data_IF_043969101649
#
_entry.id   IF_043969101649
#
_cell.length_a   1.000
_cell.length_b   1.000
_cell.length_c   1.000
_cell.angle_alpha   90.00
_cell.angle_beta   90.00
_cell.angle_gamma   90.00
#
_symmetry.space_group_name_H-M   'P 1'
#
loop_
_entity.id
_entity.type
_entity.pdbx_description
1 polymer ?
#
# COMPACT_ATOMS: atom_id res chain seq x y z
N UNK A 1 -13.68 -1.85 4.99
CA UNK A 1 -12.71 -1.75 6.04
C UNK A 1 -12.98 -2.98 6.75
N UNK A 2 -10.90 -2.30 7.35
CA UNK A 2 -10.64 -3.61 8.27
C UNK A 2 -10.32 -3.01 9.91
N UNK A 3 -11.17 -3.53 11.30
CA UNK A 3 -10.50 -2.77 11.85
C UNK A 3 -10.91 -1.15 11.87
N UNK A 4 -11.92 -0.77 11.24
CA UNK A 4 -11.82 0.65 11.28
C UNK A 4 -11.00 1.18 10.42
N UNK A 5 -10.18 0.64 9.61
CA UNK A 5 -9.27 1.37 8.45
C UNK A 5 -10.21 1.19 6.99
N UNK A 6 -9.80 2.29 6.40
CA UNK A 6 -10.53 2.30 5.14
C UNK A 6 -8.93 1.73 4.34
N UNK A 7 -9.27 0.79 3.83
CA UNK A 7 -8.23 0.71 2.50
C UNK A 7 -8.43 0.42 1.13
N UNK A 8 -7.42 1.17 0.36
CA UNK A 8 -7.37 1.38 -1.06
C UNK A 8 -6.38 0.11 -1.22
N UNK A 9 -6.73 -0.49 -2.32
CA UNK A 9 -6.00 -1.77 -2.33
C UNK A 9 -5.77 -1.96 -4.15
N UNK A 10 -4.95 -2.05 -4.54
CA UNK A 10 -4.20 -1.24 -6.13
C UNK A 10 -3.22 -2.03 -6.42
N UNK A 11 -3.25 -2.91 -7.81
CA UNK A 11 -1.59 -3.44 -7.99
C UNK A 11 -0.59 -2.22 -8.41
N UNK A 12 0.75 -2.78 -8.47
CA UNK A 12 1.41 -1.93 -8.85
C UNK A 12 1.73 -1.12 -10.18
N UNK A 13 1.29 -1.78 -11.33
CA UNK A 13 1.01 -0.94 -12.77
C UNK A 13 -0.04 0.62 -12.64
N UNK A 14 -0.34 1.11 -11.21
CA UNK A 14 -1.45 1.93 -11.11
C UNK A 14 -0.03 2.95 -10.80
N UNK A 15 -0.91 4.47 -11.46
CA UNK A 15 -0.33 5.67 -10.87
C UNK A 15 -0.89 6.16 -9.85
N UNK A 16 0.63 6.45 -8.67
CA UNK A 16 -0.05 6.89 -7.11
C UNK A 16 -0.66 5.74 -6.64
N UNK A 17 -0.66 4.41 -6.85
CA UNK A 17 -1.24 3.27 -5.92
C UNK A 17 -2.26 4.46 -5.02
N UNK A 18 -3.00 4.38 -5.13
CA UNK A 18 -4.76 4.80 -4.87
C UNK A 18 -4.37 6.20 -3.26
N UNK A 19 -2.90 6.28 -3.20
CA UNK A 19 -2.76 7.21 -2.55
C UNK A 19 -3.47 9.00 -2.26
N UNK A 20 -4.19 9.05 -3.25
CA UNK A 20 -5.26 10.26 -3.09
C UNK A 20 -6.79 10.03 -2.67
N UNK A 21 -7.18 8.76 -2.86
CA UNK A 21 -8.40 8.26 -2.28
C UNK A 21 -7.96 7.39 -0.57
N UNK A 22 -6.67 7.23 -0.10
CA UNK A 22 -5.90 6.94 1.35
C UNK A 22 -6.28 8.20 2.11
N UNK A 23 -6.06 9.40 1.08
CA UNK A 23 -6.24 10.66 2.02
C UNK A 23 -6.83 11.22 1.84
N UNK A 24 -8.32 11.25 0.67
CA UNK A 24 -9.41 11.33 0.81
C UNK A 24 -10.53 10.99 2.48
N UNK A 25 -10.02 9.54 2.51
CA UNK A 25 -10.61 9.18 3.99
C UNK A 25 -9.99 9.49 4.80
N UNK A 26 -8.90 9.76 4.86
CA UNK A 26 -8.43 10.63 6.35
C UNK A 26 -8.79 12.25 6.66
N UNK A 27 -9.06 12.59 4.81
CA UNK A 27 -9.74 14.12 5.43
C UNK A 27 -11.24 13.69 5.97
N UNK A 28 -11.92 12.61 5.23
CA UNK A 28 -13.41 12.21 5.79
C UNK A 28 -13.75 11.59 7.55
N UNK A 29 -12.18 11.58 8.29
CA UNK A 29 -12.72 11.66 9.69
C UNK A 29 -12.13 9.86 9.84
N UNK A 30 -12.17 9.54 8.82
CA UNK A 30 -11.51 7.58 8.83
C UNK A 30 -9.91 7.49 8.73
N UNK A 31 -9.43 6.46 9.85
CA UNK A 31 -8.47 6.06 9.35
C UNK A 31 -8.19 5.45 8.03
N UNK A 32 -6.96 5.86 7.18
CA UNK A 32 -6.62 4.98 6.32
C UNK A 32 -5.41 4.10 6.02
N UNK A 33 -6.34 2.83 5.15
CA UNK A 33 -4.67 2.33 4.50
C UNK A 33 -4.64 2.05 3.15
N UNK A 34 -3.17 1.38 2.86
CA UNK A 34 -3.05 1.42 1.55
C UNK A 34 -2.73 -0.24 1.39
N UNK A 35 -2.85 -1.07 0.55
CA UNK A 35 -2.39 -2.49 0.11
C UNK A 35 -2.10 -2.27 -1.54
N UNK A 36 -0.53 -2.07 -1.19
CA UNK A 36 -0.22 -2.42 -3.02
C UNK A 36 -0.33 -3.73 -3.79
N UNK A 37 -0.46 -4.20 -4.24
CA UNK A 37 -0.34 -6.07 -5.04
C UNK A 37 1.05 -5.84 -5.98
N UNK A 38 1.48 -6.53 -5.84
CA UNK A 38 2.99 -6.60 -6.53
C UNK A 38 3.29 -8.18 -7.06
N UNK A 39 3.45 -8.17 -8.71
CA UNK A 39 3.40 -9.76 -9.39
C UNK A 39 4.45 -9.52 -9.90
N UNK A 40 5.42 -9.00 -10.16
CA UNK A 40 6.85 -8.38 -10.44
C UNK A 40 7.94 -8.63 -9.80
N UNK A 41 8.76 -9.70 -10.37
CA UNK A 41 9.85 -10.37 -9.25
C UNK A 41 11.29 -9.35 -9.23
N UNK A 42 10.90 -8.28 -9.93
CA UNK A 42 11.82 -7.31 -9.76
C UNK A 42 12.60 -6.45 -8.71
N UNK A 43 13.89 -6.98 -8.28
CA UNK A 43 13.81 -6.32 -6.86
C UNK A 43 14.14 -4.86 -6.20
N UNK A 44 14.54 -4.21 -7.91
CA UNK A 44 14.78 -2.78 -7.53
C UNK A 44 13.31 -2.33 -7.60
N UNK A 45 12.40 -2.14 -8.79
CA UNK A 45 11.16 -1.81 -8.32
C UNK A 45 10.23 -1.83 -6.64
N UNK A 46 10.93 -2.84 -6.12
CA UNK A 46 10.48 -4.02 -4.85
C UNK A 46 10.66 -2.47 -3.73
N UNK A 47 12.52 -2.61 -3.99
CA UNK A 47 13.13 -1.85 -3.22
C UNK A 47 12.05 -0.18 -3.30
N UNK A 48 12.04 0.18 -4.45
CA UNK A 48 11.69 1.57 -4.29
C UNK A 48 10.15 1.56 -3.73
N UNK A 49 9.45 0.91 -4.20
CA UNK A 49 7.45 0.88 -3.65
C UNK A 49 8.10 0.63 -2.24
N UNK A 50 8.84 -0.32 -1.35
CA UNK A 50 8.86 -0.09 -0.27
C UNK A 50 9.45 1.58 0.37
N UNK A 51 10.35 1.88 0.20
CA UNK A 51 10.56 3.22 0.32
C UNK A 51 9.71 4.31 0.68
N UNK A 52 8.68 4.40 -1.06
CA UNK A 52 7.66 4.89 -1.31
C UNK A 52 6.87 4.89 0.31
N UNK A 53 6.01 3.35 0.09
CA UNK A 53 5.41 3.31 1.65
C UNK A 53 5.64 3.66 2.61
N UNK A 54 6.89 3.15 3.03
CA UNK A 54 7.43 3.91 4.12
C UNK A 54 7.22 5.69 4.31
N UNK A 55 7.24 6.11 3.38
CA UNK A 55 7.25 7.34 3.21
C UNK A 55 6.03 7.65 3.54
N UNK A 56 5.09 7.03 2.87
CA UNK A 56 3.84 7.55 3.34
C UNK A 56 3.09 7.51 4.57
N UNK A 57 3.50 5.95 4.68
CA UNK A 57 3.01 5.65 6.52
C UNK A 57 3.80 6.92 7.37
N UNK A 58 5.09 7.05 7.20
CA UNK A 58 5.60 7.91 8.14
C UNK A 58 5.37 9.46 8.49
N UNK A 59 4.62 9.86 6.88
CA UNK A 59 4.38 10.94 7.10
C UNK A 59 2.87 11.39 6.96
N UNK A 60 2.23 10.86 5.75
CA UNK A 60 0.84 10.44 5.82
C UNK A 60 0.06 10.09 6.81
N UNK A 61 0.49 8.79 7.70
CA UNK A 61 -0.07 8.42 8.61
C UNK A 61 -0.92 7.13 8.12
N UNK A 62 -0.50 6.81 7.01
CA UNK A 62 -1.17 5.61 6.13
C UNK A 62 -0.88 4.26 6.88
N UNK A 63 -1.72 3.17 6.61
CA UNK A 63 -0.96 2.26 6.89
C UNK A 63 -0.84 1.33 6.14
N UNK A 64 0.43 1.55 5.53
CA UNK A 64 1.01 0.63 4.13
C UNK A 64 1.23 -0.92 4.14
N UNK A 65 0.74 -1.61 3.21
CA UNK A 65 1.12 -3.13 3.22
C UNK A 65 1.40 -3.17 1.81
N UNK A 66 2.11 -4.42 1.60
CA UNK A 66 2.61 -4.76 0.38
C UNK A 66 1.82 -6.70 0.46
N UNK A 67 0.66 -6.87 -0.85
CA UNK A 67 0.38 -8.22 -0.84
C UNK A 67 1.43 -8.56 -2.27
N UNK A 68 2.92 -9.70 -2.06
CA UNK A 68 3.50 -9.62 -3.23
C UNK A 68 3.00 -11.42 -3.38
N UNK A 69 2.54 -10.86 -4.76
CA UNK A 69 1.78 -12.59 -4.99
C UNK A 69 2.59 -13.17 -6.62
N UNK A 70 3.48 -14.00 -6.19
CA UNK A 70 4.33 -14.48 -7.34
C UNK A 70 3.83 -16.35 -6.98
N UNK A 71 3.61 -16.33 -8.77
CA UNK A 71 3.46 -17.96 -9.02
C UNK A 71 2.32 -18.60 -8.28
N UNK A 72 1.18 -17.77 -7.57
CA UNK A 72 0.20 -18.49 -6.73
C UNK A 72 0.40 -18.52 -5.31
N UNK A 73 1.39 -18.01 -5.05
CA UNK A 73 1.65 -17.82 -3.26
C UNK A 73 1.98 -16.51 -3.14
N UNK A 74 0.94 -15.99 -2.65
CA UNK A 74 0.88 -14.23 -1.89
C UNK A 74 1.14 -14.09 -0.80
N UNK A 75 1.88 -13.74 -0.17
CA UNK A 75 2.36 -12.73 1.17
C UNK A 75 2.54 -11.48 1.45
N UNK A 76 1.66 -11.27 2.49
CA UNK A 76 1.35 -10.15 3.16
C UNK A 76 2.87 -9.33 3.77
N UNK A 77 3.56 -8.63 3.17
CA UNK A 77 4.42 -7.81 3.96
C UNK A 77 4.11 -6.58 4.52
N UNK A 78 4.14 -6.78 5.93
CA UNK A 78 4.17 -5.37 6.67
C UNK A 78 5.26 -4.27 6.54
N UNK A 79 5.15 -3.21 6.08
CA UNK A 79 6.02 -2.08 5.77
C UNK A 79 5.89 -1.51 7.42
N UNK A 80 7.01 -1.50 7.91
CA UNK A 80 7.91 -1.21 9.29
C UNK A 80 7.96 0.41 9.12
#
# INVERSE_FOLDING_TARGET
MCNGIAYEVECEDKVHYGVGQALAYQYGGLRAGLIVIVIDEDSNKMKQLINFLKWISDKLKIDAHILKCIRYDCELLKIA
#
